data_IF_405443543550
#
_entry.id   IF_405443543550
#
_cell.length_a   1.000
_cell.length_b   1.000
_cell.length_c   1.000
_cell.angle_alpha   90.00
_cell.angle_beta   90.00
_cell.angle_gamma   90.00
#
_symmetry.space_group_name_H-M   'P 1'
#
loop_
_entity.id
_entity.type
_entity.pdbx_description
1 polymer ?
#
# COMPACT_ATOMS: atom_id res chain seq x y z
N UNK A 1 -24.59 -58.48 17.08
CA UNK A 1 -24.37 -57.90 15.63
C UNK A 1 -25.02 -56.34 15.62
N UNK A 2 -25.88 -55.74 15.95
CA UNK A 2 -26.75 -54.47 15.44
C UNK A 2 -26.15 -53.54 15.82
N UNK A 3 -25.37 -53.05 17.53
CA UNK A 3 -24.75 -51.87 17.54
C UNK A 3 -23.61 -51.88 17.02
N UNK A 4 -22.81 -52.25 16.13
CA UNK A 4 -21.25 -52.13 15.65
C UNK A 4 -21.64 -51.61 14.22
N UNK A 5 -22.45 -51.81 13.80
CA UNK A 5 -23.21 -51.32 12.25
C UNK A 5 -23.26 -49.59 12.64
N UNK A 6 -24.42 -49.42 13.91
CA UNK A 6 -24.59 -48.37 13.93
C UNK A 6 -23.76 -46.91 14.56
N UNK A 7 -22.72 -47.73 15.35
CA UNK A 7 -21.88 -46.87 15.80
C UNK A 7 -20.50 -46.29 14.45
N UNK A 8 -20.48 -47.05 13.52
CA UNK A 8 -20.06 -46.63 12.02
C UNK A 8 -20.63 -45.81 11.30
N UNK A 9 -22.00 -45.83 11.23
CA UNK A 9 -22.79 -44.81 10.58
C UNK A 9 -22.80 -43.82 11.26
N UNK A 10 -22.67 -43.57 12.46
CA UNK A 10 -22.72 -42.36 13.61
C UNK A 10 -21.03 -41.54 13.23
N UNK A 11 -19.99 -42.21 13.19
CA UNK A 11 -18.80 -41.98 13.51
C UNK A 11 -18.34 -41.12 11.96
N UNK A 12 -18.86 -41.96 10.44
CA UNK A 12 -19.09 -41.44 9.13
C UNK A 12 -19.80 -39.81 8.68
N UNK A 13 -21.21 -40.14 9.76
CA UNK A 13 -21.85 -38.63 9.67
C UNK A 13 -21.62 -37.72 10.31
N UNK A 14 -20.88 -38.22 11.92
CA UNK A 14 -19.77 -37.09 12.24
C UNK A 14 -18.33 -36.33 11.95
N UNK A 15 -18.20 -37.38 11.39
CA UNK A 15 -16.53 -36.76 10.05
C UNK A 15 -17.36 -36.09 8.86
N UNK A 16 -18.20 -36.51 8.30
CA UNK A 16 -18.70 -35.36 7.17
C UNK A 16 -19.45 -34.37 7.92
N UNK A 17 -20.18 -34.11 9.03
CA UNK A 17 -20.33 -32.83 9.47
C UNK A 17 -19.14 -32.10 9.76
N UNK A 18 -18.25 -32.44 10.56
CA UNK A 18 -16.72 -32.13 10.91
C UNK A 18 -16.24 -31.24 9.81
N UNK A 19 -16.44 -32.10 8.28
CA UNK A 19 -15.85 -31.35 7.05
C UNK A 19 -16.23 -30.19 6.68
N UNK A 20 -17.53 -30.53 6.61
CA UNK A 20 -18.57 -29.46 6.19
C UNK A 20 -18.66 -28.58 6.72
N UNK A 21 -18.13 -28.00 8.33
CA UNK A 21 -18.24 -27.23 8.77
C UNK A 21 -16.65 -26.28 8.85
N UNK A 22 -15.94 -26.90 8.20
CA UNK A 22 -14.72 -26.31 7.54
C UNK A 22 -14.48 -25.39 6.22
N UNK A 23 -15.56 -25.51 5.63
CA UNK A 23 -16.21 -25.03 4.22
C UNK A 23 -17.14 -24.13 4.25
N UNK A 24 -17.36 -23.22 5.59
CA UNK A 24 -18.20 -21.86 5.59
C UNK A 24 -16.40 -21.43 5.58
N UNK A 25 -17.29 -20.29 4.40
CA UNK A 25 -15.96 -19.25 4.17
C UNK A 25 -16.44 -18.71 5.86
N UNK A 26 -15.50 -18.43 6.67
CA UNK A 26 -15.67 -17.02 7.79
C UNK A 26 -15.60 -16.22 7.09
N UNK A 27 -16.93 -15.30 7.69
CA UNK A 27 -17.52 -14.18 6.40
C UNK A 27 -16.04 -13.21 6.68
N UNK A 28 -15.16 -12.91 5.64
CA UNK A 28 -13.74 -12.49 5.52
C UNK A 28 -13.66 -10.87 6.14
N UNK A 29 -14.45 -10.87 7.61
CA UNK A 29 -14.07 -9.60 8.10
C UNK A 29 -12.41 -8.79 7.08
N UNK A 30 -13.31 -7.79 6.55
CA UNK A 30 -12.30 -7.02 6.36
C UNK A 30 -11.02 -6.81 6.77
N UNK A 31 -10.33 -7.38 6.67
CA UNK A 31 -8.51 -6.72 7.44
C UNK A 31 -8.53 -5.83 7.75
N UNK A 32 -8.43 -5.44 9.20
CA UNK A 32 -8.18 -4.01 9.46
C UNK A 32 -7.16 -3.23 8.81
N UNK A 33 -5.93 -3.39 8.08
CA UNK A 33 -5.48 -2.61 7.39
C UNK A 33 -6.43 -2.42 5.43
N UNK A 34 -7.36 -2.90 5.07
CA UNK A 34 -8.16 -2.87 4.16
C UNK A 34 -8.62 -1.56 4.29
N UNK A 35 -9.60 -1.97 5.62
CA UNK A 35 -10.24 -0.36 6.62
C UNK A 35 -9.56 1.02 6.19
N UNK A 36 -7.99 0.66 6.92
CA UNK A 36 -7.38 2.02 6.62
C UNK A 36 -7.27 2.22 5.09
N UNK A 37 -6.47 1.34 4.58
CA UNK A 37 -6.22 1.75 3.23
C UNK A 37 -7.49 2.44 2.63
N UNK A 38 -9.09 1.72 2.43
CA UNK A 38 -10.14 2.24 2.19
C UNK A 38 -10.14 3.90 2.61
N UNK A 39 -10.33 3.98 3.68
CA UNK A 39 -9.92 5.27 4.50
C UNK A 39 -9.50 6.19 3.80
N UNK A 40 -7.91 6.12 3.68
CA UNK A 40 -6.95 6.66 3.25
C UNK A 40 -7.73 6.87 1.61
N UNK A 41 -7.93 6.24 0.71
CA UNK A 41 -8.10 6.34 -0.72
C UNK A 41 -9.90 7.18 -0.57
N UNK A 42 -10.37 7.11 -0.14
CA UNK A 42 -12.05 8.18 0.21
C UNK A 42 -10.95 9.57 0.74
N UNK A 43 -10.32 9.96 1.48
CA UNK A 43 -10.05 10.99 2.03
C UNK A 43 -9.03 11.96 1.42
N UNK A 44 -8.16 10.99 0.52
CA UNK A 44 -7.17 11.28 -0.26
C UNK A 44 -7.20 11.12 -1.51
N UNK A 45 -8.25 11.81 -2.36
CA UNK A 45 -9.18 11.78 -3.53
C UNK A 45 -7.71 12.26 -4.57
N UNK A 46 -6.60 12.96 -4.62
CA UNK A 46 -6.19 14.54 -5.32
C UNK A 46 -4.73 14.17 -4.38
N UNK A 47 -3.95 13.32 -4.68
CA UNK A 47 -2.77 13.41 -3.99
C UNK A 47 -2.19 14.41 -4.53
N UNK A 48 -0.99 15.02 -3.77
CA UNK A 48 -0.44 16.08 -3.71
C UNK A 48 1.13 15.99 -3.29
N UNK A 49 2.12 16.45 -3.87
CA UNK A 49 3.05 16.55 -3.09
C UNK A 49 3.62 17.27 -2.55
N UNK A 50 4.69 17.24 -1.66
CA UNK A 50 4.75 17.66 -0.37
C UNK A 50 4.02 17.85 1.20
N UNK A 51 3.31 16.91 0.83
CA UNK A 51 2.15 17.48 1.75
C UNK A 51 1.92 15.63 2.72
N UNK A 52 1.48 15.61 4.02
CA UNK A 52 1.16 14.20 4.79
C UNK A 52 0.17 13.53 3.89
N UNK A 53 -1.10 13.87 2.69
CA UNK A 53 -1.64 13.64 2.22
C UNK A 53 -1.04 12.36 0.84
N UNK A 54 0.10 12.89 0.20
CA UNK A 54 0.64 12.73 -0.47
C UNK A 54 1.85 11.45 -0.18
N UNK A 55 2.95 11.77 0.06
CA UNK A 55 3.80 10.56 0.59
C UNK A 55 3.90 9.62 1.13
N UNK A 56 3.29 9.65 2.06
CA UNK A 56 2.77 8.77 3.51
C UNK A 56 1.75 7.74 3.07
N UNK A 57 0.43 8.44 2.63
CA UNK A 57 -0.32 7.78 1.91
C UNK A 57 0.06 7.10 0.46
N UNK A 58 0.55 7.35 -0.48
CA UNK A 58 1.36 6.78 -1.42
C UNK A 58 2.28 5.50 -1.05
N UNK A 59 3.13 5.85 -0.02
CA UNK A 59 3.88 4.58 0.42
C UNK A 59 3.07 3.62 0.93
N UNK A 60 1.70 3.79 2.14
CA UNK A 60 1.26 3.15 2.76
C UNK A 60 -0.03 1.99 1.78
N UNK A 61 -0.39 3.12 0.25
CA UNK A 61 -1.27 2.38 -0.30
C UNK A 61 -0.63 1.08 -1.09
N UNK A 62 1.36 1.63 -1.96
CA UNK A 62 1.80 0.90 -2.45
C UNK A 62 2.38 -0.27 -1.75
N UNK A 63 2.39 -0.18 -0.26
CA UNK A 63 2.78 -1.20 0.45
C UNK A 63 1.85 -2.26 1.30
N UNK A 64 0.55 -1.99 0.90
CA UNK A 64 -0.84 -2.37 1.20
C UNK A 64 -1.00 -3.60 0.11
N UNK A 65 -0.53 -3.55 -0.90
CA UNK A 65 -0.67 -4.61 -2.23
C UNK A 65 -1.75 -4.37 -2.39
N UNK A 66 -3.13 -4.05 -1.91
CA UNK A 66 -4.17 -4.19 -2.82
C UNK A 66 -4.48 -3.47 -3.59
N UNK A 67 -5.50 -2.83 -4.39
CA UNK A 67 -6.01 -2.18 -5.38
C UNK A 67 -6.68 -1.00 -5.04
N UNK A 68 -5.65 0.38 -5.87
CA UNK A 68 -6.02 1.36 -5.27
C UNK A 68 -7.21 2.17 -6.60
N UNK A 69 -7.33 3.05 -6.68
CA UNK A 69 -8.40 3.89 -8.04
C UNK A 69 -6.99 3.75 -8.97
N UNK A 70 -7.89 3.36 -10.33
CA UNK A 70 -6.87 3.97 -11.49
C UNK A 70 -6.72 5.10 -11.81
N UNK A 71 -5.74 5.49 -11.97
CA UNK A 71 -4.89 6.53 -11.99
C UNK A 71 -4.12 7.30 -11.02
N UNK A 72 -4.65 6.71 -9.65
CA UNK A 72 -4.26 7.20 -8.38
C UNK A 72 -2.76 7.66 -8.45
N UNK A 73 -2.18 6.47 -8.50
CA UNK A 73 -0.25 6.70 -7.61
C UNK A 73 0.07 7.43 -9.36
N UNK A 74 -0.33 7.46 -10.77
CA UNK A 74 0.10 8.26 -11.53
C UNK A 74 -0.25 9.54 -11.41
N UNK A 75 -1.70 10.12 -10.92
CA UNK A 75 -1.82 11.64 -10.35
C UNK A 75 -0.85 11.78 -9.43
N UNK A 76 -0.41 10.94 -7.97
CA UNK A 76 0.83 11.44 -7.43
C UNK A 76 1.87 11.76 -8.11
N UNK A 77 2.50 11.04 -9.00
CA UNK A 77 3.51 10.41 -9.69
C UNK A 77 3.92 11.95 -10.92
N UNK A 78 2.72 12.35 -11.12
CA UNK A 78 2.51 14.19 -12.23
C UNK A 78 2.74 15.06 -11.10
N UNK A 79 1.98 14.70 -9.83
CA UNK A 79 2.00 16.04 -8.79
C UNK A 79 3.37 16.37 -8.33
N UNK A 80 4.19 15.06 -8.58
CA UNK A 80 5.89 14.78 -8.14
C UNK A 80 6.61 15.61 -8.85
N UNK A 81 6.85 14.99 -10.33
CA UNK A 81 7.28 15.51 -11.19
C UNK A 81 7.00 17.48 -11.86
N UNK A 82 5.89 17.80 -11.21
CA UNK A 82 5.73 18.90 -11.63
C UNK A 82 6.05 19.92 -10.50
N UNK A 83 5.96 19.30 -9.41
CA UNK A 83 6.73 19.85 -7.87
C UNK A 83 8.08 20.04 -8.47
N UNK A 84 8.53 19.30 -8.65
CA UNK A 84 10.07 18.98 -9.01
C UNK A 84 10.61 19.94 -10.05
N UNK A 85 10.02 19.82 -11.15
CA UNK A 85 10.07 20.54 -12.18
C UNK A 85 10.29 22.38 -11.66
N UNK A 86 9.09 22.19 -10.68
CA UNK A 86 8.78 23.99 -10.65
C UNK A 86 9.58 24.22 -9.37
N UNK A 87 10.81 23.63 -8.28
CA UNK A 87 11.81 23.58 -7.62
C UNK A 87 12.98 23.44 -8.10
N UNK A 88 13.25 23.34 -9.52
CA UNK A 88 14.25 22.99 -10.14
C UNK A 88 15.47 21.57 -9.37
N UNK A 89 14.76 20.82 -8.92
CA UNK A 89 14.93 19.53 -8.13
C UNK A 89 15.06 19.80 -6.87
N UNK A 90 14.92 21.20 -6.04
CA UNK A 90 15.39 21.66 -4.54
C UNK A 90 13.95 21.50 -4.02
N UNK A 91 13.52 20.23 -3.30
CA UNK A 91 12.57 20.18 -2.72
C UNK A 91 12.43 21.11 -1.69
N UNK A 92 13.57 20.92 -0.90
CA UNK A 92 13.32 22.04 0.23
C UNK A 92 15.10 22.27 0.53
N UNK A 93 15.55 23.61 1.03
CA UNK A 93 16.61 24.24 1.26
C UNK A 93 17.64 23.64 2.55
N UNK A 94 17.05 22.87 3.47
CA UNK A 94 17.61 22.88 4.78
C UNK A 94 16.77 21.19 5.45
N UNK A 95 15.24 20.82 4.88
CA UNK A 95 14.95 19.56 5.34
C UNK A 95 15.16 18.02 3.82
N UNK A 96 15.81 17.91 4.92
CA UNK A 96 16.40 16.68 3.66
C UNK A 96 15.15 15.46 3.67
N UNK A 97 14.26 15.89 5.26
CA UNK A 97 12.96 14.89 5.30
C UNK A 97 12.26 14.90 3.85
N UNK A 98 12.35 16.10 3.49
CA UNK A 98 11.37 16.09 2.17
C UNK A 98 11.90 15.32 1.20
N UNK A 99 12.96 15.48 0.71
CA UNK A 99 13.52 14.31 -0.53
C UNK A 99 13.52 12.62 0.41
N UNK A 100 13.74 12.48 1.45
CA UNK A 100 13.84 10.98 1.94
C UNK A 100 12.35 10.62 2.17
N UNK A 101 11.05 11.34 2.41
CA UNK A 101 9.84 11.00 1.83
C UNK A 101 9.21 10.78 0.65
N UNK A 102 9.99 11.83 -0.48
CA UNK A 102 9.34 11.73 -1.54
C UNK A 102 9.96 10.42 -1.80
N UNK A 103 11.38 10.23 -2.15
CA UNK A 103 12.14 8.65 -2.43
C UNK A 103 11.32 7.45 -2.02
N UNK A 104 11.24 7.55 -0.98
CA UNK A 104 11.06 6.28 0.25
C UNK A 104 9.43 6.38 -0.91
N UNK A 105 8.70 6.82 -1.09
CA UNK A 105 7.21 6.96 -1.48
C UNK A 105 7.05 6.88 -2.82
N UNK A 106 8.18 6.48 -3.65
CA UNK A 106 8.32 6.64 -5.03
C UNK A 106 8.99 5.05 -5.10
N UNK A 107 10.18 4.73 -4.50
CA UNK A 107 10.97 3.80 -4.39
C UNK A 107 9.61 2.74 -4.00
N UNK A 108 8.68 2.64 -3.11
CA UNK A 108 7.76 1.81 -3.03
C UNK A 108 6.44 1.52 -4.17
N UNK A 109 6.23 2.67 -4.99
CA UNK A 109 5.74 2.50 -6.28
C UNK A 109 6.13 2.12 -7.68
N UNK A 110 7.50 1.65 -7.18
CA UNK A 110 8.35 1.44 -8.25
C UNK A 110 8.84 2.14 -9.27
N UNK A 111 9.06 3.37 -8.85
CA UNK A 111 9.76 4.93 -9.91
C UNK A 111 11.16 4.72 -9.04
N UNK A 112 11.81 5.76 -10.10
CA UNK A 112 13.07 5.37 -9.80
C UNK A 112 13.53 7.18 -9.30
N UNK A 113 13.93 7.44 -8.32
CA UNK A 113 13.63 8.23 -7.39
C UNK A 113 14.92 9.10 -7.92
N UNK A 114 16.10 8.39 -8.90
CA UNK A 114 17.03 8.94 -9.48
C UNK A 114 16.60 9.68 -10.60
N UNK A 115 15.92 9.58 -11.82
CA UNK A 115 15.27 10.01 -12.24
C UNK A 115 13.84 10.71 -12.43
N UNK A 116 13.76 12.13 -11.66
CA UNK A 116 12.45 12.85 -11.86
C UNK A 116 12.11 14.02 -12.61
N UNK A 117 11.58 14.06 -13.64
CA UNK A 117 11.78 14.94 -14.36
C UNK A 117 13.21 15.47 -14.96
N UNK A 118 13.74 14.22 -14.76
CA UNK A 118 15.72 14.92 -15.39
C UNK A 118 15.90 15.02 -14.15
N UNK A 119 15.44 15.18 -12.78
CA UNK A 119 16.19 15.87 -11.37
C UNK A 119 16.57 14.18 -10.66
N UNK A 120 18.02 13.88 -10.11
CA UNK A 120 17.84 13.05 -8.90
C UNK A 120 17.89 13.19 -7.77
N UNK A 121 16.85 12.79 -7.09
CA UNK A 121 16.36 13.20 -5.55
C UNK A 121 16.55 12.67 -4.76
N UNK A 122 18.23 11.52 -4.76
CA UNK A 122 18.55 10.91 -4.13
C UNK A 122 19.73 11.20 -3.59
N UNK A 123 20.47 12.36 -4.70
CA UNK A 123 22.08 13.01 -4.95
C UNK A 123 22.14 13.96 -3.61
N UNK A 124 21.23 15.00 -3.35
CA UNK A 124 20.95 15.44 -2.12
C UNK A 124 21.26 14.82 -0.76
N UNK A 125 20.49 13.69 -0.70
CA UNK A 125 20.85 12.51 1.03
C UNK A 125 21.75 11.93 0.66
N UNK A 126 23.21 11.81 0.16
CA UNK A 126 24.02 11.45 -0.48
C UNK A 126 25.26 12.94 0.19
N UNK A 127 25.19 13.77 -0.15
CA UNK A 127 26.05 14.88 -0.08
C UNK A 127 26.26 15.39 1.60
N UNK A 128 27.42 14.87 2.22
CA UNK A 128 27.44 15.45 3.45
C UNK A 128 28.14 16.23 4.18
N UNK A 129 29.00 16.75 3.07
CA UNK A 129 29.74 17.82 3.24
C UNK A 129 29.46 19.30 3.10
N UNK A 130 28.07 19.69 3.21
CA UNK A 130 27.34 20.61 2.79
C UNK A 130 26.50 21.17 4.13
#
# INVERSE_FOLDING_TARGET
MKNKLWSRGLSVVLALALCAGLWFPAGAETAPVDRTARYVMNTVQTPAAGNIGGEWAALGLARWGGEAPAGWFESYYQAVEAHVKETSGILHKKKYTEYSRTVVALTAMGKDPRNVAGYDLLRPLGDYEK
#
